data_IF_870512010465
#
_entry.id   IF_870512010465
#
_cell.length_a   1.000
_cell.length_b   1.000
_cell.length_c   1.000
_cell.angle_alpha   90.00
_cell.angle_beta   90.00
_cell.angle_gamma   90.00
#
_symmetry.space_group_name_H-M   'P 1'
#
loop_
_entity.id
_entity.type
_entity.pdbx_description
1 polymer ?
#
# COMPACT_ATOMS: atom_id res chain seq x y z
N UNK A 1 -79.38 16.95 -15.44
CA UNK A 1 -79.03 17.35 -14.04
C UNK A 1 -77.56 15.99 -13.78
N UNK A 2 -76.59 16.58 -13.87
CA UNK A 2 -75.56 15.57 -13.48
C UNK A 2 -75.79 14.67 -12.12
N UNK A 3 -75.88 13.52 -12.00
CA UNK A 3 -75.67 12.97 -10.55
C UNK A 3 -74.48 13.87 -9.50
N UNK A 4 -74.52 14.51 -8.79
CA UNK A 4 -73.91 14.73 -7.35
C UNK A 4 -73.21 13.74 -6.93
N UNK A 5 -71.87 13.23 -7.29
CA UNK A 5 -71.03 11.91 -6.33
C UNK A 5 -71.60 12.48 -5.29
N UNK A 6 -71.68 10.81 -4.49
CA UNK A 6 -71.82 10.93 -2.67
C UNK A 6 -70.40 11.33 -2.56
N UNK A 7 -70.96 11.81 -0.87
CA UNK A 7 -69.81 12.56 -0.03
C UNK A 7 -69.24 11.37 0.17
N UNK A 8 -68.06 10.79 -0.30
CA UNK A 8 -66.74 10.10 0.36
C UNK A 8 -66.88 10.39 1.67
N UNK A 9 -66.41 8.51 1.80
CA UNK A 9 -66.35 8.74 3.83
C UNK A 9 -65.32 9.37 4.52
N UNK A 10 -65.38 10.39 4.62
CA UNK A 10 -63.93 10.51 5.55
C UNK A 10 -63.24 9.61 6.17
N UNK A 11 -61.93 9.12 5.81
CA UNK A 11 -61.42 8.23 7.12
C UNK A 11 -61.00 9.41 8.06
N UNK A 12 -61.29 8.52 9.14
CA UNK A 12 -60.94 9.00 10.23
C UNK A 12 -59.56 9.21 10.61
N UNK A 13 -59.10 10.13 11.18
CA UNK A 13 -57.67 10.47 11.42
C UNK A 13 -56.51 9.63 12.04
N UNK A 14 -57.31 8.55 13.16
CA UNK A 14 -56.25 7.25 14.14
C UNK A 14 -56.17 6.34 12.62
N UNK A 15 -57.17 6.16 11.62
CA UNK A 15 -56.89 5.27 10.06
C UNK A 15 -55.95 5.39 9.38
N UNK A 16 -55.66 7.21 9.28
CA UNK A 16 -54.68 7.61 8.51
C UNK A 16 -53.31 7.18 9.63
N UNK A 17 -53.55 7.23 10.77
CA UNK A 17 -51.80 7.25 11.56
C UNK A 17 -51.96 5.77 11.60
N UNK A 18 -52.42 4.69 11.80
CA UNK A 18 -52.40 2.98 11.08
C UNK A 18 -51.87 3.25 10.09
N UNK A 19 -52.65 3.80 9.18
CA UNK A 19 -51.73 3.35 7.64
C UNK A 19 -50.55 3.97 7.55
N UNK A 20 -50.06 4.71 8.08
CA UNK A 20 -48.98 5.29 7.89
C UNK A 20 -47.83 4.72 8.82
N UNK A 21 -48.31 3.84 9.92
CA UNK A 21 -47.50 2.86 10.82
C UNK A 21 -47.40 2.18 10.06
N UNK A 22 -48.31 1.34 9.59
CA UNK A 22 -47.99 0.22 8.41
C UNK A 22 -47.26 0.27 7.20
N UNK A 23 -46.80 1.48 6.37
CA UNK A 23 -46.94 2.38 5.41
C UNK A 23 -44.84 1.98 5.77
N UNK A 24 -44.91 2.61 7.23
CA UNK A 24 -43.51 2.45 7.56
C UNK A 24 -43.23 1.37 8.15
N UNK A 25 -43.52 0.54 8.44
CA UNK A 25 -43.44 -0.85 9.19
C UNK A 25 -43.04 -1.61 7.68
N UNK A 26 -43.71 -1.24 6.48
CA UNK A 26 -43.37 -2.48 5.26
C UNK A 26 -42.34 -1.71 4.38
N UNK A 27 -42.12 -0.35 4.78
CA UNK A 27 -40.74 0.17 4.22
C UNK A 27 -39.46 -0.55 5.18
N UNK A 28 -39.42 -0.49 6.37
CA UNK A 28 -38.31 -0.83 7.19
C UNK A 28 -38.37 -2.58 7.08
N UNK A 29 -39.14 -3.22 6.50
CA UNK A 29 -39.03 -4.33 5.94
C UNK A 29 -37.98 -4.69 5.11
N UNK A 30 -39.12 -4.13 4.23
CA UNK A 30 -38.55 -3.61 2.81
C UNK A 30 -36.99 -3.45 2.77
N UNK A 31 -36.27 -2.50 3.32
CA UNK A 31 -35.21 -1.69 3.85
C UNK A 31 -34.45 -3.31 4.34
N UNK A 32 -34.71 -3.52 5.85
CA UNK A 32 -33.88 -4.88 6.05
C UNK A 32 -33.60 -5.61 5.42
N UNK A 33 -34.73 -6.50 4.68
CA UNK A 33 -34.38 -7.16 3.13
C UNK A 33 -33.52 -7.27 2.28
N UNK A 34 -33.71 -5.49 1.66
CA UNK A 34 -32.86 -5.13 1.01
C UNK A 34 -31.38 -5.18 1.35
N UNK A 35 -31.21 -4.80 2.44
CA UNK A 35 -29.55 -5.08 3.13
C UNK A 35 -29.15 -5.74 3.49
N UNK A 36 -30.07 -6.90 3.61
CA UNK A 36 -29.82 -8.33 3.37
C UNK A 36 -29.53 -9.32 2.70
N UNK A 37 -29.88 -8.72 1.53
CA UNK A 37 -29.79 -9.76 0.59
C UNK A 37 -28.72 -9.52 -0.26
N UNK A 38 -27.86 -10.55 -1.09
CA UNK A 38 -26.81 -10.78 -2.14
C UNK A 38 -26.81 -10.90 -3.24
N UNK A 39 -27.98 -11.06 -3.69
CA UNK A 39 -28.44 -11.06 -5.36
C UNK A 39 -27.63 -10.44 -6.04
N UNK A 40 -27.55 -9.07 -5.61
CA UNK A 40 -26.62 -8.21 -7.05
C UNK A 40 -24.94 -8.51 -6.67
N UNK A 41 -24.17 -9.44 -6.09
CA UNK A 41 -23.51 -9.54 -5.90
C UNK A 41 -22.70 -11.32 -7.11
N UNK A 42 -23.97 -11.92 -7.03
CA UNK A 42 -24.13 -12.79 -7.76
C UNK A 42 -23.43 -12.71 -9.22
N UNK A 43 -23.33 -11.25 -9.79
CA UNK A 43 -23.15 -11.15 -11.26
C UNK A 43 -21.78 -10.73 -10.94
N UNK A 44 -21.26 -10.26 -9.79
CA UNK A 44 -19.65 -9.98 -9.68
C UNK A 44 -18.81 -11.10 -9.64
N UNK A 45 -19.79 -12.06 -8.85
CA UNK A 45 -18.86 -13.54 -8.40
C UNK A 45 -19.00 -14.37 -9.95
N UNK A 46 -20.14 -14.05 -10.88
CA UNK A 46 -19.50 -14.89 -12.09
C UNK A 46 -18.87 -14.38 -12.81
N UNK A 47 -18.25 -13.30 -13.29
CA UNK A 47 -17.63 -12.20 -13.53
C UNK A 47 -16.13 -12.41 -13.30
N UNK A 48 -16.12 -12.55 -11.92
CA UNK A 48 -14.43 -12.84 -11.08
C UNK A 48 -14.24 -13.92 -11.51
N UNK A 49 -14.73 -14.85 -11.48
CA UNK A 49 -14.61 -16.31 -11.97
C UNK A 49 -14.37 -16.68 -13.48
N UNK A 50 -15.40 -15.87 -14.58
CA UNK A 50 -14.64 -15.91 -15.88
C UNK A 50 -13.17 -14.95 -15.92
N UNK A 51 -13.21 -14.00 -15.38
CA UNK A 51 -11.31 -13.98 -15.08
C UNK A 51 -10.29 -14.42 -14.37
N UNK A 52 -10.46 -15.92 -13.67
CA UNK A 52 -9.73 -16.56 -13.06
C UNK A 52 -9.47 -15.58 -11.69
N UNK A 53 -10.15 -14.67 -11.18
CA UNK A 53 -9.99 -14.15 -9.91
C UNK A 53 -10.79 -14.64 -8.79
N UNK A 54 -10.03 -14.64 -7.36
CA UNK A 54 -10.92 -15.35 -6.41
C UNK A 54 -12.33 -14.82 -5.73
N UNK A 55 -13.20 -15.14 -5.34
CA UNK A 55 -14.57 -14.56 -5.21
C UNK A 55 -14.53 -14.61 -3.24
N UNK A 56 -13.55 -15.56 -2.50
CA UNK A 56 -13.20 -15.26 -1.20
C UNK A 56 -11.87 -15.89 -1.03
N UNK A 57 -11.63 -15.70 -0.02
CA UNK A 57 -10.42 -16.01 1.17
C UNK A 57 -10.11 -17.53 0.95
N UNK A 58 -11.21 -17.79 0.67
CA UNK A 58 -10.84 -19.88 0.70
C UNK A 58 -10.28 -19.94 -0.33
N UNK A 59 -9.82 -19.44 -1.70
CA UNK A 59 -9.52 -19.45 -3.47
C UNK A 59 -7.79 -19.10 -2.80
N UNK A 60 -7.46 -18.44 -2.28
CA UNK A 60 -6.57 -17.70 -1.69
C UNK A 60 -5.35 -18.73 -1.63
N UNK A 61 -5.57 -20.19 -1.18
CA UNK A 61 -4.77 -21.15 -0.60
C UNK A 61 -3.43 -20.71 0.00
N UNK A 62 -3.54 -19.55 1.30
CA UNK A 62 -2.49 -19.35 1.71
C UNK A 62 -1.84 -20.58 2.68
N UNK A 63 -0.25 -20.99 2.94
CA UNK A 63 0.43 -21.88 3.25
C UNK A 63 0.58 -21.32 4.80
N UNK A 64 -0.19 -21.99 6.06
CA UNK A 64 0.04 -21.10 7.05
C UNK A 64 1.71 -21.65 7.61
N UNK A 65 2.36 -20.42 8.48
CA UNK A 65 3.52 -20.74 9.05
C UNK A 65 3.50 -21.70 9.92
N UNK A 66 4.60 -22.33 9.89
CA UNK A 66 5.16 -23.01 11.04
C UNK A 66 5.50 -22.36 12.09
N UNK A 67 5.08 -23.23 13.35
CA UNK A 67 4.63 -22.84 14.67
C UNK A 67 5.92 -22.04 15.04
N UNK A 68 7.34 -21.95 14.40
CA UNK A 68 8.93 -21.42 14.75
C UNK A 68 8.63 -20.36 14.28
N UNK A 69 8.25 -20.49 13.02
CA UNK A 69 8.38 -19.27 12.14
C UNK A 69 7.66 -18.24 12.77
N UNK A 70 6.20 -18.44 13.02
CA UNK A 70 5.52 -17.88 13.82
C UNK A 70 6.09 -16.73 15.13
N UNK A 71 6.71 -18.14 15.80
CA UNK A 71 7.30 -18.19 17.03
C UNK A 71 8.41 -16.48 16.94
N UNK A 72 9.23 -16.75 16.06
CA UNK A 72 10.65 -16.07 15.60
C UNK A 72 9.64 -14.92 15.00
N UNK A 73 8.90 -14.36 14.38
CA UNK A 73 8.14 -13.76 13.53
C UNK A 73 7.45 -12.65 14.66
N UNK A 74 6.77 -13.02 15.39
CA UNK A 74 6.62 -12.53 16.83
C UNK A 74 7.33 -11.82 17.68
N UNK A 75 8.71 -12.63 17.89
CA UNK A 75 9.48 -12.34 18.75
C UNK A 75 10.39 -10.88 18.30
N UNK A 76 10.56 -11.09 17.17
CA UNK A 76 11.17 -9.81 15.77
C UNK A 76 10.21 -8.68 16.22
N UNK A 77 9.03 -8.94 15.90
CA UNK A 77 7.76 -7.39 16.38
C UNK A 77 8.27 -7.05 17.81
N UNK A 78 8.51 -8.31 19.01
CA UNK A 78 8.72 -7.59 20.38
C UNK A 78 10.09 -6.62 20.19
N UNK A 79 11.28 -7.03 19.26
CA UNK A 79 12.33 -6.34 19.36
C UNK A 79 12.52 -5.53 19.15
N UNK A 80 11.37 -4.40 17.47
CA UNK A 80 11.30 -3.46 16.70
C UNK A 80 10.80 -2.79 18.34
N UNK A 81 9.73 -3.08 19.13
CA UNK A 81 9.77 -2.20 20.20
C UNK A 81 10.81 -1.85 21.46
N UNK A 82 11.91 -2.81 21.75
CA UNK A 82 13.24 -2.93 22.17
C UNK A 82 14.10 -1.98 21.34
N UNK A 83 14.40 -2.28 20.58
CA UNK A 83 15.19 -1.48 19.68
C UNK A 83 14.92 -0.36 18.88
N UNK A 84 15.43 1.03 19.74
CA UNK A 84 14.62 2.68 18.80
C UNK A 84 16.05 2.64 18.01
N UNK A 85 15.49 2.87 16.57
CA UNK A 85 16.21 3.90 15.81
C UNK A 85 16.52 5.50 16.12
N UNK A 86 17.68 6.04 15.87
CA UNK A 86 18.44 6.75 16.13
C UNK A 86 17.25 8.00 15.94
N UNK A 87 16.77 8.10 14.66
CA UNK A 87 15.58 8.74 14.08
C UNK A 87 14.23 9.26 14.74
N UNK A 88 13.75 7.75 15.55
CA UNK A 88 12.83 7.83 16.64
C UNK A 88 13.25 8.79 17.71
N UNK A 89 13.96 8.68 18.11
CA UNK A 89 14.95 9.00 19.85
C UNK A 89 15.26 11.10 19.38
N UNK A 90 15.33 11.38 18.37
CA UNK A 90 15.07 13.09 18.06
C UNK A 90 13.84 13.85 18.09
N UNK A 91 13.66 14.58 19.05
CA UNK A 91 12.13 15.31 19.49
C UNK A 91 11.93 16.06 17.61
N UNK A 92 11.21 15.93 17.71
CA UNK A 92 10.34 16.80 16.64
C UNK A 92 9.79 16.26 15.15
N UNK A 93 11.10 16.24 14.40
CA UNK A 93 11.01 16.15 13.10
C UNK A 93 11.51 14.64 12.57
N UNK A 94 12.40 13.74 13.61
CA UNK A 94 12.77 12.58 13.27
C UNK A 94 13.78 12.77 12.56
N UNK A 95 15.08 12.33 12.79
CA UNK A 95 15.90 12.44 11.34
C UNK A 95 15.84 11.54 10.17
N UNK A 96 15.93 11.89 9.02
CA UNK A 96 16.64 11.04 8.04
C UNK A 96 17.40 11.61 7.16
N UNK A 97 18.47 9.79 7.08
CA UNK A 97 19.38 10.40 5.78
C UNK A 97 19.22 10.47 4.46
N UNK A 98 20.00 11.92 4.46
CA UNK A 98 19.81 12.51 3.40
C UNK A 98 21.45 11.94 2.03
N UNK A 99 21.03 11.26 1.34
CA UNK A 99 22.67 11.08 -0.08
C UNK A 99 22.99 12.64 -0.29
N UNK A 100 24.62 12.15 0.35
CA UNK A 100 25.47 13.60 0.23
C UNK A 100 25.94 14.17 1.18
N UNK A 101 24.89 13.71 2.27
CA UNK A 101 25.61 14.27 4.01
C UNK A 101 26.26 12.98 4.70
N UNK A 102 27.01 13.83 5.93
CA UNK A 102 27.47 12.92 6.54
C UNK A 102 26.52 12.48 7.88
N UNK A 103 26.89 11.26 8.17
CA UNK A 103 26.00 10.89 9.59
C UNK A 103 26.55 11.54 10.77
N UNK A 104 25.45 12.29 11.50
CA UNK A 104 25.41 13.21 12.64
C UNK A 104 26.35 12.17 13.45
N UNK A 105 27.15 12.46 14.30
CA UNK A 105 28.08 11.96 15.39
C UNK A 105 27.43 11.27 16.48
N UNK A 106 26.21 12.40 16.88
CA UNK A 106 25.26 11.51 17.83
C UNK A 106 24.44 10.25 17.19
N UNK A 107 24.45 9.86 15.81
CA UNK A 107 24.08 8.44 15.67
C UNK A 107 25.08 7.39 15.85
N UNK A 108 26.04 7.71 16.26
CA UNK A 108 27.15 6.29 16.26
C UNK A 108 26.89 6.32 18.41
N UNK A 109 27.11 7.45 18.64
CA UNK A 109 27.05 7.73 20.03
C UNK A 109 25.69 6.63 20.63
N UNK A 110 24.30 7.14 19.44
CA UNK A 110 22.85 6.45 20.13
C UNK A 110 23.55 4.58 19.99
N UNK A 111 23.59 4.11 18.91
CA UNK A 111 24.03 3.06 18.07
C UNK A 111 24.92 2.26 19.12
N UNK A 112 25.78 2.43 19.71
CA UNK A 112 27.15 2.10 21.08
C UNK A 112 26.52 2.03 21.98
N UNK A 113 25.33 2.48 22.57
CA UNK A 113 24.50 2.48 23.10
C UNK A 113 23.24 1.14 23.65
N UNK A 114 22.89 0.99 22.36
CA UNK A 114 21.77 0.25 22.14
C UNK A 114 22.14 -1.52 22.52
N UNK A 115 21.56 -2.40 23.01
CA UNK A 115 21.94 -3.53 23.68
C UNK A 115 22.30 -4.53 22.04
N UNK A 116 23.44 -4.84 22.13
CA UNK A 116 24.08 -5.10 20.68
C UNK A 116 23.24 -6.76 21.05
N UNK A 117 23.37 -7.91 22.10
CA UNK A 117 22.51 -9.11 22.54
C UNK A 117 21.18 -8.98 21.71
N UNK A 118 20.39 -7.95 21.75
CA UNK A 118 19.00 -7.87 20.84
C UNK A 118 19.30 -7.47 19.48
N UNK A 119 19.87 -7.36 18.95
CA UNK A 119 20.59 -6.24 17.49
C UNK A 119 21.14 -8.13 17.01
N UNK A 120 22.25 -8.41 17.83
CA UNK A 120 22.36 -10.15 16.98
C UNK A 120 21.18 -11.16 17.69
N UNK A 121 20.51 -11.00 18.26
CA UNK A 121 18.70 -11.35 18.21
C UNK A 121 18.27 -11.56 17.45
N UNK A 122 18.08 -10.10 17.04
CA UNK A 122 17.40 -9.52 15.39
C UNK A 122 17.98 -10.44 14.07
N UNK A 123 19.50 -9.95 14.00
CA UNK A 123 19.84 -10.74 12.72
C UNK A 123 19.82 -11.98 12.64
N UNK A 124 20.34 -12.86 13.81
CA UNK A 124 19.62 -14.21 13.89
C UNK A 124 17.87 -14.73 13.23
N UNK A 125 17.11 -13.91 14.02
CA UNK A 125 15.62 -14.09 13.55
C UNK A 125 15.61 -14.24 12.04
N UNK A 126 16.43 -12.91 11.08
CA UNK A 126 15.47 -12.39 10.48
C UNK A 126 17.02 -13.92 9.08
N UNK A 127 17.91 -14.08 10.01
CA UNK A 127 18.65 -15.85 9.05
C UNK A 127 17.62 -16.99 9.06
N UNK A 128 16.58 -17.40 10.15
CA UNK A 128 16.10 -18.37 10.64
C UNK A 128 15.03 -18.29 9.45
N UNK A 129 14.21 -17.12 9.76
CA UNK A 129 13.06 -16.65 8.86
C UNK A 129 12.86 -16.65 7.31
N UNK A 130 14.13 -16.41 6.34
CA UNK A 130 14.60 -16.60 5.37
C UNK A 130 13.95 -15.91 4.44
N UNK A 131 13.94 -16.86 3.30
CA UNK A 131 13.23 -15.90 2.54
C UNK A 131 11.83 -15.91 2.06
N UNK A 132 11.40 -16.88 2.43
CA UNK A 132 9.96 -17.84 2.40
C UNK A 132 8.98 -16.78 2.79
N UNK A 133 7.77 -16.84 2.20
CA UNK A 133 6.65 -16.39 2.77
C UNK A 133 6.59 -16.77 4.34
N UNK A 134 5.89 -15.54 5.12
CA UNK A 134 5.36 -15.57 6.41
C UNK A 134 3.61 -15.30 6.62
N UNK A 135 2.99 -16.50 6.55
CA UNK A 135 1.67 -15.93 6.82
C UNK A 135 1.29 -15.75 8.44
N UNK A 136 1.44 -14.33 8.71
CA UNK A 136 1.32 -13.51 9.91
C UNK A 136 -0.02 -13.16 10.21
N UNK A 137 -1.17 -13.37 9.42
CA UNK A 137 -2.42 -12.70 9.59
C UNK A 137 -3.48 -13.85 8.74
N UNK A 138 -4.20 -14.09 9.06
CA UNK A 138 -5.02 -14.92 8.84
C UNK A 138 -6.43 -14.14 8.58
N UNK A 139 -6.27 -13.37 9.14
CA UNK A 139 -7.64 -12.48 8.84
C UNK A 139 -6.93 -11.21 8.01
N UNK A 140 -7.48 -11.23 6.75
CA UNK A 140 -7.77 -10.43 5.67
C UNK A 140 -8.62 -9.76 5.52
N UNK A 141 -8.76 -8.60 6.73
CA UNK A 141 -10.00 -7.07 6.17
C UNK A 141 -9.63 -6.06 5.92
N UNK A 142 -10.45 -5.56 5.60
CA UNK A 142 -10.35 -3.91 4.96
C UNK A 142 -10.39 -3.17 6.78
N UNK A 143 -10.74 -4.12 7.50
CA UNK A 143 -10.17 -3.43 9.32
C UNK A 143 -9.50 -3.85 10.02
N UNK A 144 -8.23 -4.67 9.29
CA UNK A 144 -7.25 -5.47 9.73
C UNK A 144 -6.35 -4.60 10.10
N UNK A 145 -5.57 -4.47 11.68
CA UNK A 145 -4.27 -3.75 11.86
C UNK A 145 -3.69 -4.56 11.17
N UNK A 146 -2.32 -3.50 10.65
CA UNK A 146 -1.11 -3.93 9.84
C UNK A 146 -0.26 -3.60 11.06
N UNK A 147 -0.10 -4.63 12.38
CA UNK A 147 0.59 -4.32 13.30
C UNK A 147 2.29 -4.55 13.35
N UNK A 148 2.36 -4.94 11.84
CA UNK A 148 3.95 -5.63 11.37
C UNK A 148 4.22 -4.38 11.09
N UNK A 149 3.64 -3.24 10.32
CA UNK A 149 3.98 -2.49 9.21
C UNK A 149 4.82 -1.30 10.40
N UNK A 150 4.78 -1.32 11.45
CA UNK A 150 5.04 -0.69 11.95
C UNK A 150 6.77 -0.85 12.74
N UNK A 151 6.55 -1.98 13.06
CA UNK A 151 7.77 -2.98 13.46
C UNK A 151 8.80 -2.84 12.33
N UNK A 152 8.43 -3.16 11.23
CA UNK A 152 8.97 -3.42 9.89
C UNK A 152 9.70 -2.19 9.45
N UNK A 153 9.00 -0.99 9.75
CA UNK A 153 9.74 0.22 9.55
C UNK A 153 10.80 0.79 10.13
N UNK A 154 10.66 0.43 11.80
CA UNK A 154 11.59 0.62 12.79
C UNK A 154 12.84 0.09 12.45
N UNK A 155 12.49 -1.49 12.04
CA UNK A 155 13.31 -2.55 12.24
C UNK A 155 14.34 -1.47 10.81
N UNK A 156 13.52 -1.87 9.52
CA UNK A 156 14.23 -1.50 8.62
C UNK A 156 15.09 0.07 8.65
N UNK A 157 14.84 0.92 8.80
CA UNK A 157 15.54 2.06 9.94
C UNK A 157 16.80 2.13 10.65
N UNK A 158 16.23 1.08 11.76
CA UNK A 158 17.25 0.71 12.46
C UNK A 158 18.55 0.31 11.95
N UNK A 159 18.40 -0.54 10.97
CA UNK A 159 19.49 -1.46 9.84
C UNK A 159 19.67 -0.77 9.36
N UNK A 160 19.37 0.72 8.12
CA UNK A 160 19.60 1.63 7.43
C UNK A 160 20.59 2.39 8.02
N UNK A 161 20.11 2.59 9.43
CA UNK A 161 21.50 3.55 10.17
C UNK A 161 22.68 2.96 10.69
N UNK A 162 22.33 1.74 11.03
CA UNK A 162 23.82 0.57 11.55
C UNK A 162 24.42 0.75 10.18
N UNK A 163 23.93 0.17 8.53
CA UNK A 163 24.71 0.28 7.70
C UNK A 163 25.81 1.84 7.49
N UNK A 164 24.73 2.77 7.74
CA UNK A 164 25.54 3.91 7.44
C UNK A 164 26.61 4.28 8.35
N UNK A 165 26.39 3.59 9.48
CA UNK A 165 27.87 4.04 10.30
C UNK A 165 29.11 2.55 10.69
N UNK A 166 28.00 1.69 9.99
CA UNK A 166 29.02 0.24 10.01
C UNK A 166 30.92 0.45 9.33
N UNK A 167 31.72 -0.47 10.13
CA UNK A 167 32.89 -0.52 9.42
C UNK A 167 32.86 -1.11 8.17
N UNK A 168 33.86 -1.12 7.34
CA UNK A 168 33.62 -0.83 5.74
C UNK A 168 33.52 -2.70 6.26
N UNK A 169 34.56 -3.56 6.49
CA UNK A 169 34.20 -5.06 6.91
C UNK A 169 33.00 -5.66 6.84
N UNK A 170 32.29 -4.95 7.67
CA UNK A 170 30.71 -5.28 8.12
C UNK A 170 29.26 -5.03 7.13
N UNK A 171 29.59 -3.44 6.31
CA UNK A 171 28.61 -3.26 5.32
C UNK A 171 27.85 -4.04 4.70
N UNK A 172 28.47 -5.19 4.32
CA UNK A 172 27.86 -6.27 3.23
C UNK A 172 26.86 -7.21 3.93
N UNK A 173 27.10 -7.71 5.38
CA UNK A 173 26.67 -8.59 6.19
C UNK A 173 25.49 -7.59 6.91
N UNK A 174 25.86 -6.40 6.99
CA UNK A 174 24.38 -5.30 7.51
C UNK A 174 23.54 -4.99 6.27
N UNK A 175 23.71 -5.32 5.23
CA UNK A 175 22.98 -4.92 3.84
C UNK A 175 22.25 -5.88 3.68
N UNK A 176 22.93 -6.97 3.68
CA UNK A 176 22.31 -8.89 3.60
C UNK A 176 21.47 -8.70 4.24
N UNK A 177 21.59 -8.47 5.82
CA UNK A 177 20.51 -8.14 6.72
C UNK A 177 19.32 -7.73 6.91
N UNK A 178 19.43 -6.14 6.15
CA UNK A 178 18.57 -5.48 6.25
C UNK A 178 17.83 -5.79 4.86
N UNK A 179 18.33 -6.66 4.24
CA UNK A 179 17.44 -7.42 2.99
C UNK A 179 16.40 -7.79 3.41
N UNK A 180 16.68 -8.82 4.53
CA UNK A 180 15.71 -9.85 4.95
C UNK A 180 14.78 -9.03 5.62
N UNK A 181 14.22 -8.28 5.78
CA UNK A 181 12.96 -7.25 6.25
C UNK A 181 12.43 -6.74 5.46
N UNK A 182 12.52 -6.92 3.89
CA UNK A 182 11.26 -6.80 2.62
C UNK A 182 11.34 -7.99 2.20
N UNK A 183 10.47 -8.69 2.97
CA UNK A 183 9.86 -9.82 2.84
C UNK A 183 9.28 -10.49 1.77
N UNK A 184 9.15 -11.21 1.13
CA UNK A 184 7.91 -11.93 0.80
C UNK A 184 7.49 -12.50 1.52
N UNK A 185 5.63 -12.11 1.33
CA UNK A 185 4.54 -11.92 2.44
C UNK A 185 3.18 -12.64 1.95
N UNK A 186 2.79 -13.33 2.21
CA UNK A 186 1.06 -13.83 1.65
C UNK A 186 0.77 -14.14 2.74
N UNK A 187 -0.74 -13.35 3.27
CA UNK A 187 -1.35 -12.68 2.09
C UNK A 187 -0.87 -11.09 2.01
N UNK A 188 -0.34 -10.56 1.11
CA UNK A 188 0.18 -9.00 0.84
C UNK A 188 -1.38 -8.55 0.71
N UNK A 189 -1.42 -7.00 1.54
CA UNK A 189 -2.99 -6.40 0.68
C UNK A 189 -1.88 -5.13 0.58
N UNK A 190 -2.46 -3.94 -0.66
CA UNK A 190 -1.79 -3.51 -1.18
C UNK A 190 -1.42 -2.02 -0.20
N UNK A 191 -1.46 -2.18 1.46
CA UNK A 191 -1.19 -1.34 2.07
C UNK A 191 0.28 -1.98 2.41
N UNK A 192 0.76 -3.11 2.36
CA UNK A 192 2.05 -4.10 2.59
C UNK A 192 2.62 -3.57 1.67
N UNK A 193 2.39 -4.20 -0.14
CA UNK A 193 3.10 -3.73 -1.45
C UNK A 193 3.84 -2.43 -0.76
N UNK A 194 2.93 -1.21 -0.33
CA UNK A 194 3.45 0.07 -0.42
C UNK A 194 4.68 0.06 1.22
N UNK A 195 4.36 -1.12 2.13
CA UNK A 195 5.17 -0.94 3.08
C UNK A 195 6.84 -1.46 2.25
N UNK A 196 6.59 -2.60 1.54
CA UNK A 196 7.62 -3.47 1.19
C UNK A 196 8.46 -2.05 0.21
N UNK A 197 7.67 -1.01 -0.40
CA UNK A 197 8.41 -0.32 -1.25
C UNK A 197 9.11 0.57 -0.81
N UNK A 198 8.42 1.26 0.85
CA UNK A 198 9.19 1.86 1.50
C UNK A 198 10.08 1.14 2.20
N UNK A 199 10.28 0.13 2.71
CA UNK A 199 12.09 -0.75 2.71
C UNK A 199 12.63 -1.03 1.75
N UNK A 200 12.41 -1.69 0.97
CA UNK A 200 13.25 -0.96 -0.70
C UNK A 200 13.91 0.05 -0.65
N UNK A 201 13.19 1.09 -0.71
CA UNK A 201 13.68 2.32 -0.95
C UNK A 201 14.74 2.77 0.24
N UNK A 202 14.62 2.66 1.15
CA UNK A 202 15.06 2.96 3.00
C UNK A 202 16.45 2.14 2.93
N UNK A 203 16.21 0.54 1.99
CA UNK A 203 17.72 -0.45 2.07
C UNK A 203 18.39 0.24 0.67
N UNK A 204 17.77 0.26 -0.61
CA UNK A 204 18.78 1.15 -1.36
C UNK A 204 19.44 2.70 -1.22
N UNK A 205 19.00 3.33 -0.49
CA UNK A 205 19.31 4.83 0.22
C UNK A 205 20.73 4.22 0.95
N UNK A 206 20.39 3.06 1.88
CA UNK A 206 21.50 2.81 2.69
C UNK A 206 23.13 2.07 2.32
N UNK A 207 22.53 1.50 1.05
CA UNK A 207 23.45 0.48 0.13
C UNK A 207 24.42 1.69 -0.72
N UNK A 208 23.26 2.73 -1.38
CA UNK A 208 24.42 4.06 -2.37
C UNK A 208 25.18 4.84 -1.31
N UNK A 209 24.52 5.16 -0.21
CA UNK A 209 25.25 5.64 0.44
C UNK A 209 26.92 5.07 1.22
N UNK A 210 26.74 3.65 1.17
CA UNK A 210 28.06 2.92 1.71
C UNK A 210 28.68 2.14 0.41
N UNK A 211 28.62 2.67 -1.29
CA UNK A 211 28.72 2.13 -2.29
C UNK A 211 30.35 1.84 -2.34
N UNK A 212 31.44 2.87 -2.14
CA UNK A 212 32.54 2.76 -2.11
C UNK A 212 33.11 1.52 -0.91
N UNK A 213 32.37 1.03 0.40
CA UNK A 213 33.41 0.61 1.17
C UNK A 213 32.07 -1.33 0.91
N UNK A 214 31.36 -1.35 -0.22
CA UNK A 214 30.97 -2.54 -0.44
C UNK A 214 31.65 -3.60 -1.01
N UNK A 215 33.74 -3.13 -1.58
CA UNK A 215 34.50 -4.02 -2.31
C UNK A 215 33.98 -5.31 -2.95
N UNK A 216 34.67 -6.18 -2.85
CA UNK A 216 34.14 -7.33 -3.47
C UNK A 216 33.07 -7.79 -3.63
N UNK A 217 31.73 -7.47 -2.31
CA UNK A 217 30.60 -7.82 -2.61
C UNK A 217 29.56 -7.19 -3.29
N UNK A 218 30.24 -6.04 -4.55
CA UNK A 218 29.18 -5.06 -5.32
C UNK A 218 28.37 -6.59 -6.23
N UNK A 219 28.59 -7.23 -6.67
CA UNK A 219 27.86 -8.47 -7.59
C UNK A 219 27.26 -9.05 -6.98
N UNK A 220 27.09 -9.16 -5.85
CA UNK A 220 26.35 -10.25 -4.50
C UNK A 220 25.32 -8.90 -4.13
N UNK A 221 25.21 -7.67 -3.72
CA UNK A 221 24.43 -6.98 -3.36
C UNK A 221 23.75 -6.63 -4.84
N UNK A 222 24.36 -6.41 -5.99
CA UNK A 222 23.34 -6.11 -7.05
C UNK A 222 22.54 -6.85 -7.48
N UNK A 223 22.98 -7.99 -7.44
CA UNK A 223 22.24 -9.44 -7.65
C UNK A 223 20.46 -9.24 -6.78
N UNK A 224 21.53 -9.11 -5.45
CA UNK A 224 20.13 -8.89 -4.02
C UNK A 224 19.40 -7.91 -4.28
N UNK A 225 19.23 -6.82 -5.13
CA UNK A 225 18.72 -5.88 -5.07
C UNK A 225 17.69 -6.00 -6.37
N UNK A 226 18.31 -6.89 -7.48
CA UNK A 226 17.62 -7.68 -8.82
C UNK A 226 16.63 -8.66 -8.42
N UNK A 227 16.47 -9.35 -7.22
CA UNK A 227 16.25 -10.44 -6.79
C UNK A 227 15.17 -9.25 -6.25
N UNK A 228 14.95 -8.22 -5.51
CA UNK A 228 14.29 -7.84 -4.42
C UNK A 228 13.41 -7.22 -5.85
N UNK A 229 13.71 -6.80 -7.01
CA UNK A 229 13.22 -5.69 -7.91
C UNK A 229 12.14 -6.83 -8.53
N UNK A 230 12.36 -7.92 -8.22
CA UNK A 230 11.49 -9.08 -9.06
C UNK A 230 10.33 -9.52 -8.22
N UNK A 231 10.47 -9.29 -7.09
CA UNK A 231 9.40 -9.35 -5.62
C UNK A 231 7.88 -8.35 -6.25
N UNK A 232 8.43 -7.10 -6.18
CA UNK A 232 7.38 -5.67 -6.04
C UNK A 232 5.93 -5.97 -7.05
N UNK A 233 6.06 -6.48 -8.76
CA UNK A 233 5.03 -6.57 -9.33
C UNK A 233 4.40 -7.82 -8.94
N UNK A 234 4.79 -8.74 -8.99
CA UNK A 234 4.25 -9.95 -8.58
C UNK A 234 3.03 -9.50 -7.00
N UNK A 235 3.82 -8.89 -6.44
CA UNK A 235 3.13 -9.05 -4.75
C UNK A 235 2.09 -7.95 -5.16
N UNK A 236 2.03 -7.02 -5.96
CA UNK A 236 1.10 -6.01 -6.28
C UNK A 236 -0.06 -7.13 -7.21
N UNK A 237 -0.09 -7.87 -8.00
CA UNK A 237 -0.89 -8.80 -8.32
C UNK A 237 -1.42 -9.59 -7.66
N UNK A 238 -1.01 -10.10 -6.57
CA UNK A 238 -1.03 -10.77 -5.50
C UNK A 238 -1.91 -10.21 -4.25
N UNK A 239 -1.75 -8.42 -3.92
CA UNK A 239 -2.56 -7.41 -3.27
C UNK A 239 -3.77 -7.34 -3.60
N UNK A 240 -4.20 -7.14 -5.32
CA UNK A 240 -4.83 -6.74 -6.09
C UNK A 240 -5.85 -7.88 -5.88
N UNK A 241 -5.83 -9.25 -5.58
CA UNK A 241 -6.46 -10.37 -5.74
C UNK A 241 -6.55 -10.73 -4.34
N UNK A 242 -5.80 -10.39 -3.35
CA UNK A 242 -6.05 -10.65 -1.94
C UNK A 242 -7.28 -9.48 -1.35
N UNK A 243 -7.20 -8.36 -1.79
CA UNK A 243 -7.97 -7.26 -1.08
C UNK A 243 -9.24 -7.38 -2.19
N UNK A 244 -9.36 -7.82 -3.30
CA UNK A 244 -10.49 -8.47 -4.00
C UNK A 244 -11.34 -9.23 -2.85
N UNK A 245 -10.74 -10.51 -2.68
CA UNK A 245 -11.13 -11.30 -2.21
C UNK A 245 -11.96 -10.70 -0.64
N UNK A 246 -10.91 -9.81 0.04
CA UNK A 246 -11.25 -9.32 1.12
C UNK A 246 -12.20 -8.41 1.27
N UNK A 247 -12.42 -7.47 0.04
CA UNK A 247 -13.73 -6.93 0.01
C UNK A 247 -14.42 -7.59 0.07
N UNK A 248 -15.09 -8.36 -1.03
CA UNK A 248 -16.31 -9.47 -1.44
C UNK A 248 -16.51 -9.85 0.12
N UNK A 249 -15.84 -10.55 0.57
CA UNK A 249 -16.33 -10.97 2.07
C UNK A 249 -16.36 -10.29 2.94
N UNK A 250 -15.79 -8.99 2.92
CA UNK A 250 -16.20 -7.97 4.00
C UNK A 250 -17.84 -7.52 3.15
N UNK A 251 -17.98 -7.25 1.96
CA UNK A 251 -19.54 -6.90 1.83
C UNK A 251 -20.65 -7.78 1.59
N UNK A 252 -19.90 -9.00 1.28
CA UNK A 252 -21.06 -9.99 1.51
C UNK A 252 -21.73 -10.42 2.45
N UNK A 253 -20.18 -10.48 3.86
CA UNK A 253 -21.23 -10.42 5.36
C UNK A 253 -20.85 -9.03 6.05
N UNK A 254 -20.85 -8.06 5.73
CA UNK A 254 -21.07 -7.13 6.59
C UNK A 254 -22.96 -6.72 6.95
N UNK A 255 -23.02 -7.37 7.99
CA UNK A 255 -24.18 -7.16 8.80
C UNK A 255 -24.56 -5.70 9.00
N UNK A 256 -25.42 -5.24 8.23
CA UNK A 256 -25.26 -3.51 8.32
C UNK A 256 -25.65 -2.99 10.32
N UNK A 257 -26.33 -4.20 10.77
CA UNK A 257 -26.26 -3.83 12.15
C UNK A 257 -25.00 -3.75 13.01
N UNK A 258 -24.38 -4.85 12.28
CA UNK A 258 -22.50 -5.03 13.02
C UNK A 258 -22.10 -3.51 12.45
N UNK A 259 -21.80 -3.27 11.45
CA UNK A 259 -21.45 -1.92 11.16
C UNK A 259 -22.20 -0.69 11.96
N UNK A 260 -23.07 -0.33 11.79
CA UNK A 260 -24.08 0.46 12.99
C UNK A 260 -23.23 0.17 14.25
N UNK A 261 -23.07 -0.89 15.31
CA UNK A 261 -22.98 -0.62 16.47
C UNK A 261 -21.23 -0.45 16.37
N UNK A 262 -20.31 -0.60 15.46
CA UNK A 262 -19.08 -0.23 15.36
C UNK A 262 -19.07 1.04 15.15
N UNK A 263 -19.36 1.48 14.23
CA UNK A 263 -20.02 3.06 13.83
C UNK A 263 -20.15 3.73 15.05
N UNK A 264 -20.94 3.53 16.00
CA UNK A 264 -21.36 4.01 17.08
C UNK A 264 -20.97 3.78 18.16
N UNK A 265 -20.17 3.04 18.32
CA UNK A 265 -19.06 2.77 19.64
C UNK A 265 -17.93 3.73 19.84
N UNK A 266 -17.69 4.32 18.52
CA UNK A 266 -16.29 5.27 18.61
C UNK A 266 -16.72 6.59 18.99
N UNK A 267 -17.62 6.83 19.27
CA UNK A 267 -18.22 8.50 19.79
C UNK A 267 -19.02 9.44 18.64
N UNK A 268 -19.03 9.39 17.73
CA UNK A 268 -19.87 10.19 16.82
C UNK A 268 -21.49 9.99 16.56
N UNK A 269 -22.47 10.95 16.81
CA UNK A 269 -23.62 11.38 17.01
C UNK A 269 -24.31 10.96 15.70
N UNK A 270 -25.68 10.35 16.51
CA UNK A 270 -27.01 9.41 15.54
C UNK A 270 -26.86 10.38 14.49
N UNK A 271 -25.97 10.59 13.58
CA UNK A 271 -26.14 11.32 12.44
C UNK A 271 -25.92 10.80 11.32
N UNK A 272 -26.64 11.02 9.94
CA UNK A 272 -27.00 10.34 8.82
C UNK A 272 -25.77 9.63 8.23
N UNK A 273 -24.57 9.79 8.57
CA UNK A 273 -23.32 9.40 7.96
C UNK A 273 -23.18 7.61 8.30
N UNK A 274 -23.85 6.90 8.99
CA UNK A 274 -24.07 6.10 9.64
C UNK A 274 -25.27 4.56 8.67
N UNK A 275 -26.11 5.49 8.10
CA UNK A 275 -27.44 5.16 7.44
C UNK A 275 -26.43 5.30 5.93
N UNK A 276 -25.90 6.66 5.90
CA UNK A 276 -25.58 6.87 3.99
C UNK A 276 -24.50 6.08 3.73
N UNK A 277 -23.79 5.49 4.89
CA UNK A 277 -22.45 4.38 4.81
C UNK A 277 -23.25 2.68 4.40
N UNK A 278 -24.21 2.57 5.30
CA UNK A 278 -24.69 1.31 4.59
C UNK A 278 -25.60 1.46 3.52
N UNK A 279 -26.07 2.17 3.13
CA UNK A 279 -26.98 2.42 1.98
C UNK A 279 -25.79 2.34 0.94
N UNK A 280 -24.87 2.92 0.90
CA UNK A 280 -23.59 3.10 -0.20
C UNK A 280 -22.89 2.02 -0.49
N UNK A 281 -22.56 0.86 0.85
CA UNK A 281 -21.79 -0.09 0.84
C UNK A 281 -22.78 -0.75 -0.13
N UNK A 282 -24.08 -1.17 0.69
CA UNK A 282 -24.86 -1.80 -0.28
C UNK A 282 -25.31 -1.38 -2.02
N UNK A 283 -25.25 -0.33 -2.12
CA UNK A 283 -25.84 -0.07 -3.54
C UNK A 283 -24.52 0.06 -4.35
N UNK A 284 -23.33 0.02 -3.61
CA UNK A 284 -21.75 0.34 -4.33
C UNK A 284 -21.44 -0.99 -4.66
N UNK A 285 -21.51 -1.81 -3.42
CA UNK A 285 -20.78 -2.80 -3.74
C UNK A 285 -20.07 -3.91 -5.06
N UNK A 286 -21.29 -4.45 -5.78
CA UNK A 286 -20.78 -4.82 -7.10
C UNK A 286 -20.47 -3.97 -7.80
N UNK A 287 -20.57 -2.85 -7.95
CA UNK A 287 -20.18 -1.61 -9.20
C UNK A 287 -18.32 -1.62 -8.59
N UNK A 288 -18.02 -1.14 -7.33
CA UNK A 288 -16.78 -1.11 -6.74
C UNK A 288 -16.10 -2.44 -6.77
N UNK A 289 -16.24 -4.03 -6.48
CA UNK A 289 -15.87 -5.27 -6.89
C UNK A 289 -15.58 -5.52 -8.48
N UNK A 290 -16.18 -4.85 -9.56
CA UNK A 290 -16.18 -4.65 -11.05
C UNK A 290 -14.77 -4.35 -11.57
N UNK A 291 -14.88 -2.81 -10.59
CA UNK A 291 -13.70 -1.94 -11.02
C UNK A 291 -12.34 -2.68 -10.31
N UNK A 292 -12.80 -2.84 -9.38
CA UNK A 292 -11.37 -3.73 -8.70
C UNK A 292 -11.14 -5.16 -10.04
N UNK A 293 -12.25 -5.51 -10.25
CA UNK A 293 -11.75 -6.84 -10.52
C UNK A 293 -10.99 -6.07 -12.43
N UNK A 294 -11.51 -4.84 -12.75
CA UNK A 294 -10.85 -4.62 -13.98
C UNK A 294 -9.24 -4.45 -13.69
N UNK A 295 -8.98 -3.75 -12.76
CA UNK A 295 -7.75 -3.33 -11.99
C UNK A 295 -6.85 -4.75 -11.72
N UNK A 296 -7.28 -5.89 -11.53
CA UNK A 296 -6.79 -7.01 -11.18
C UNK A 296 -6.28 -7.85 -11.99
N UNK A 297 -8.01 -8.00 -13.42
CA UNK A 297 -7.50 -8.50 -14.61
C UNK A 297 -6.45 -7.62 -15.39
N UNK A 298 -6.26 -6.35 -15.36
CA UNK A 298 -5.10 -5.68 -15.76
C UNK A 298 -3.54 -5.86 -15.42
N UNK A 299 -3.53 -6.56 -13.88
CA UNK A 299 -2.46 -7.04 -13.42
C UNK A 299 -2.06 -8.42 -14.15
N UNK A 300 -2.62 -9.17 -15.10
CA UNK A 300 -2.33 -10.64 -15.89
C UNK A 300 -0.78 -10.74 -16.24
N UNK A 301 -0.35 -9.66 -16.64
CA UNK A 301 0.83 -9.16 -16.55
C UNK A 301 1.42 -8.22 -15.77
N UNK A 302 2.51 -8.59 -14.75
CA UNK A 302 2.32 -7.86 -13.53
C UNK A 302 3.55 -6.59 -13.60
N UNK A 303 4.18 -6.97 -14.93
CA UNK A 303 5.42 -5.58 -15.62
C UNK A 303 4.64 -4.79 -16.66
N UNK A 304 3.43 -4.89 -17.02
CA UNK A 304 2.82 -4.22 -17.78
C UNK A 304 2.03 -2.61 -17.19
N UNK A 305 3.27 -1.93 -16.39
CA UNK A 305 3.02 -0.69 -15.18
C UNK A 305 1.70 -0.22 -16.33
N UNK A 306 2.26 0.80 -17.77
CA UNK A 306 0.64 1.52 -18.18
C UNK A 306 -0.17 1.09 -18.33
N UNK A 307 -0.42 -0.29 -18.55
CA UNK A 307 -1.61 -1.09 -18.81
C UNK A 307 -2.62 -1.13 -17.24
N UNK A 308 -2.10 -1.41 -16.44
CA UNK A 308 -2.18 -1.39 -15.23
C UNK A 308 -2.93 0.22 -14.87
N UNK A 309 -1.78 1.01 -14.73
CA UNK A 309 -2.11 2.49 -14.24
C UNK A 309 -3.69 2.59 -14.91
N UNK A 310 -3.20 3.10 -16.42
CA UNK A 310 -4.53 2.74 -16.96
C UNK A 310 -6.21 2.31 -16.73
N UNK A 311 -5.80 1.15 -15.95
CA UNK A 311 -6.94 0.20 -16.09
C UNK A 311 -7.56 1.03 -14.46
N UNK A 312 -6.42 1.57 -13.97
CA UNK A 312 -6.51 2.35 -12.35
C UNK A 312 -7.28 3.71 -12.27
N UNK A 313 -6.96 4.13 -13.37
CA UNK A 313 -7.44 5.76 -13.91
C UNK A 313 -8.48 5.70 -13.86
N UNK A 314 -8.90 4.79 -15.01
CA UNK A 314 -10.35 4.34 -15.77
C UNK A 314 -11.05 4.11 -14.90
N UNK A 315 -10.97 3.42 -13.51
CA UNK A 315 -11.67 2.96 -12.32
C UNK A 315 -12.02 4.11 -11.48
N UNK A 316 -10.72 4.80 -11.77
CA UNK A 316 -10.95 6.38 -10.60
C UNK A 316 -11.57 6.79 -11.12
N UNK A 317 -11.62 7.60 -12.60
CA UNK A 317 -12.66 8.55 -13.18
C UNK A 317 -14.25 8.07 -12.98
N UNK A 318 -14.48 6.47 -13.17
CA UNK A 318 -15.60 5.95 -13.18
C UNK A 318 -16.08 5.95 -11.67
N UNK A 319 -15.48 5.73 -10.73
CA UNK A 319 -15.34 6.21 -9.07
C UNK A 319 -15.76 7.90 -8.86
N UNK A 320 -15.14 8.78 -9.61
CA UNK A 320 -15.21 10.09 -9.34
C UNK A 320 -16.37 11.02 -9.94
N UNK A 321 -16.97 10.54 -10.70
CA UNK A 321 -18.76 10.63 -11.35
C UNK A 321 -19.50 10.59 -9.91
N UNK A 322 -19.38 10.37 -8.84
CA UNK A 322 -19.64 10.78 -7.35
C UNK A 322 -20.90 11.72 -7.41
N UNK A 323 -22.26 11.33 -6.88
CA UNK A 323 -23.14 12.86 -6.52
C UNK A 323 -23.24 12.16 -4.94
N UNK A 324 -23.57 12.98 -4.42
CA UNK A 324 -24.18 12.69 -2.77
C UNK A 324 -25.45 12.15 -2.96
N UNK A 325 -26.23 12.41 -3.94
CA UNK A 325 -27.54 11.82 -4.42
C UNK A 325 -27.60 10.23 -4.67
N UNK A 326 -25.84 9.76 -5.25
CA UNK A 326 -25.97 8.58 -6.29
C UNK A 326 -24.72 7.35 -4.82
N UNK A 327 -25.34 7.42 -3.71
CA UNK A 327 -24.70 6.04 -3.26
C UNK A 327 -23.82 5.15 -3.39
N UNK A 328 -24.52 4.84 -4.35
CA UNK A 328 -23.58 3.36 -5.05
C UNK A 328 -22.09 4.03 -5.49
N UNK A 329 -22.06 5.54 -5.89
CA UNK A 329 -20.54 5.41 -6.26
C UNK A 329 -19.71 5.96 -5.04
N UNK A 330 -20.01 5.96 -4.31
CA UNK A 330 -19.74 6.52 -2.22
C UNK A 330 -18.62 5.49 -2.25
N UNK A 331 -18.56 4.25 -2.21
CA UNK A 331 -17.89 2.91 -1.83
C UNK A 331 -16.36 3.19 -2.88
N UNK A 332 -16.83 2.67 -4.16
CA UNK A 332 -16.09 3.07 -4.99
C UNK A 332 -15.01 4.49 -4.82
N UNK A 333 -15.66 5.65 -4.98
CA UNK A 333 -14.69 6.62 -4.47
C UNK A 333 -13.65 6.94 -3.34
N UNK A 334 -14.10 6.47 -2.37
CA UNK A 334 -13.27 5.76 -0.91
C UNK A 334 -12.37 4.80 -1.73
N UNK A 335 -12.49 3.92 -2.02
CA UNK A 335 -11.70 2.73 -2.28
C UNK A 335 -10.16 3.40 -3.30
N UNK A 336 -11.06 3.39 -4.75
CA UNK A 336 -10.24 3.48 -5.98
C UNK A 336 -9.28 4.66 -6.42
N UNK A 337 -9.64 5.92 -5.67
CA UNK A 337 -8.08 7.05 -5.61
C UNK A 337 -7.15 6.46 -5.61
N UNK A 338 -6.87 5.63 -4.57
CA UNK A 338 -5.37 5.08 -4.31
C UNK A 338 -4.49 4.53 -5.37
N UNK A 339 -5.37 3.69 -6.28
CA UNK A 339 -4.91 2.25 -7.25
C UNK A 339 -3.75 2.90 -7.77
N UNK A 340 -4.06 4.02 -8.55
CA UNK A 340 -2.65 4.66 -9.08
C UNK A 340 -1.53 4.85 -8.47
N UNK A 341 -1.84 5.23 -7.13
CA UNK A 341 -0.59 5.57 -6.37
C UNK A 341 0.15 4.35 -6.03
N UNK A 342 -0.86 2.94 -5.61
CA UNK A 342 0.13 1.98 -5.50
C UNK A 342 0.92 1.68 -6.77
N UNK A 343 0.43 1.41 -7.85
CA UNK A 343 0.78 0.94 -9.26
C UNK A 343 1.73 1.48 -9.37
N UNK A 344 1.83 3.22 -9.51
CA UNK A 344 3.66 3.78 -9.45
C UNK A 344 4.24 3.53 -8.75
N UNK A 345 3.81 3.48 -7.83
CA UNK A 345 5.06 3.12 -5.96
C UNK A 345 5.59 2.42 -6.10
N UNK A 346 4.85 0.90 -6.35
CA UNK A 346 5.38 -0.32 -6.77
C UNK A 346 6.33 -0.25 -7.63
N UNK A 347 6.32 0.30 -9.32
CA UNK A 347 7.12 0.33 -10.22
C UNK A 347 8.34 1.02 -10.32
N UNK A 348 7.44 2.11 -9.29
CA UNK A 348 8.98 2.93 -8.94
C UNK A 348 9.80 2.20 -8.28
N UNK A 349 9.43 1.41 -7.02
CA UNK A 349 10.54 0.75 -5.84
C UNK A 349 11.16 -0.44 -6.95
N UNK A 350 10.34 -0.55 -7.78
CA UNK A 350 11.41 -1.63 -8.71
C UNK A 350 12.71 -1.05 -9.37
N UNK A 351 12.18 0.14 -9.69
CA UNK A 351 13.35 1.10 -10.78
C UNK A 351 14.43 1.46 -9.75
N UNK A 352 14.13 1.55 -8.26
CA UNK A 352 15.13 2.39 -7.42
C UNK A 352 15.83 0.98 -7.36
N UNK A 353 15.25 -0.02 -7.03
CA UNK A 353 16.25 -1.01 -7.27
C UNK A 353 17.28 -1.93 -8.57
N UNK A 354 16.54 -1.84 -9.69
CA UNK A 354 17.40 -1.81 -10.90
C UNK A 354 18.24 -0.87 -11.06
N UNK A 355 17.52 0.33 -11.12
CA UNK A 355 18.69 1.63 -10.87
C UNK A 355 20.14 1.09 -10.00
N UNK A 356 19.80 1.23 -8.80
CA UNK A 356 20.79 0.41 -7.75
C UNK A 356 21.88 -0.64 -8.50
N UNK A 357 20.93 -2.07 -8.95
CA UNK A 357 22.11 -2.70 -9.35
C UNK A 357 23.06 -2.26 -10.55
N UNK A 358 22.62 -1.78 -11.32
CA UNK A 358 23.06 -1.02 -12.52
C UNK A 358 24.26 -0.06 -12.20
N UNK A 359 23.89 0.63 -11.50
CA UNK A 359 25.03 2.02 -10.43
C UNK A 359 25.96 0.99 -9.87
N UNK A 360 25.91 -0.41 -9.30
CA UNK A 360 26.98 -1.47 -8.43
C UNK A 360 27.66 -1.82 -10.14
N UNK A 361 27.11 -2.26 -10.76
CA UNK A 361 27.42 -3.27 -11.53
C UNK A 361 28.33 -2.42 -12.95
N UNK A 362 27.94 -1.28 -12.93
CA UNK A 362 27.79 -0.04 -14.39
C UNK A 362 26.81 -0.57 -15.76
N UNK A 363 26.54 -1.37 -15.42
CA UNK A 363 25.44 -1.65 -16.34
C UNK A 363 24.59 -0.41 -16.80
N UNK A 364 23.72 -0.49 -18.14
CA UNK A 364 23.23 0.12 -18.68
C UNK A 364 21.46 0.28 -17.54
N UNK A 365 21.42 1.72 -17.23
CA UNK A 365 19.88 1.74 -16.60
C UNK A 365 18.81 1.35 -17.36
N UNK A 366 17.47 0.50 -16.68
CA UNK A 366 16.64 -0.06 -16.96
C UNK A 366 15.65 0.81 -17.54
N UNK A 367 14.77 0.59 -18.63
CA UNK A 367 13.71 0.78 -19.37
C UNK A 367 12.45 1.22 -18.03
N UNK A 368 12.10 2.34 -18.46
CA UNK A 368 11.06 2.88 -17.66
C UNK A 368 9.77 2.51 -18.15
N UNK A 369 8.99 1.38 -17.49
CA UNK A 369 8.10 1.12 -17.38
C UNK A 369 6.46 1.67 -18.08
N UNK A 370 6.79 3.08 -17.46
CA UNK A 370 5.62 3.99 -17.97
C UNK A 370 5.91 5.12 -19.42
N UNK A 371 7.13 5.58 -19.64
CA UNK A 371 7.56 5.43 -20.75
C UNK A 371 7.19 4.77 -22.06
N UNK A 372 5.96 5.46 -22.86
CA UNK A 372 5.64 5.22 -24.10
C UNK A 372 6.48 4.77 -24.98
N UNK A 373 7.79 5.76 -25.45
CA UNK A 373 8.54 5.40 -26.43
C UNK A 373 10.24 4.53 -25.80
N UNK A 374 10.41 3.75 -25.08
CA UNK A 374 10.66 2.93 -24.16
C UNK A 374 11.92 3.39 -23.92
N UNK A 375 12.25 4.52 -22.91
CA UNK A 375 13.73 5.21 -22.72
C UNK A 375 13.77 4.87 -21.40
N UNK A 376 15.17 4.29 -20.87
CA UNK A 376 15.65 4.49 -19.78
C UNK A 376 14.92 5.79 -18.49
N UNK A 377 14.90 5.13 -17.13
CA UNK A 377 15.24 5.72 -16.35
C UNK A 377 16.16 6.99 -16.83
N UNK A 378 15.53 8.67 -16.16
CA UNK A 378 16.56 9.25 -16.61
C UNK A 378 17.58 9.80 -15.72
N UNK A 379 18.78 10.15 -15.75
CA UNK A 379 19.64 11.22 -15.01
C UNK A 379 19.10 12.35 -14.50
N UNK A 380 19.39 12.56 -13.29
CA UNK A 380 18.90 14.18 -12.17
C UNK A 380 20.24 15.07 -12.19
N UNK A 381 21.09 15.66 -13.13
CA UNK A 381 22.31 15.82 -12.98
C UNK A 381 21.97 17.46 -12.56
N UNK A 382 23.26 18.26 -11.45
CA UNK A 382 23.58 19.55 -11.11
C UNK A 382 25.21 19.44 -11.36
N UNK A 383 25.20 21.18 -11.89
CA UNK A 383 26.53 21.29 -12.00
C UNK A 383 27.40 20.13 -13.19
N UNK A 384 26.75 19.08 -13.45
CA UNK A 384 27.43 18.39 -14.19
C UNK A 384 27.46 16.79 -13.36
N UNK A 385 27.60 17.06 -12.29
CA UNK A 385 27.22 15.68 -11.34
C UNK A 385 25.87 15.03 -10.95
N UNK A 386 25.79 13.99 -11.34
CA UNK A 386 24.83 12.61 -10.91
C UNK A 386 24.70 13.32 -9.16
N UNK A 387 23.41 13.95 -9.10
CA UNK A 387 22.31 13.70 -7.66
C UNK A 387 21.15 12.87 -7.28
N UNK A 388 20.60 12.03 -8.61
CA UNK A 388 19.38 11.57 -8.75
C UNK A 388 19.04 10.53 -10.07
N UNK A 389 17.90 10.71 -9.72
CA UNK A 389 17.12 9.82 -11.10
C UNK A 389 15.58 10.32 -10.89
N UNK A 390 14.99 9.97 -12.04
CA UNK A 390 13.47 10.11 -12.64
C UNK A 390 13.01 9.66 -13.31
N UNK A 391 11.93 8.71 -13.30
CA UNK A 391 11.10 8.30 -13.88
C UNK A 391 9.76 9.08 -14.03
N UNK A 392 9.22 8.53 -15.99
CA UNK A 392 8.28 9.43 -15.61
C UNK A 392 6.51 9.24 -15.11
N UNK A 393 5.71 9.86 -15.31
CA UNK A 393 4.58 9.94 -14.26
C UNK A 393 4.11 8.58 -15.01
N UNK A 394 2.89 8.27 -14.47
CA UNK A 394 1.75 7.42 -14.29
C UNK A 394 1.26 7.43 -15.58
N UNK A 395 0.95 8.49 -16.66
CA UNK A 395 -0.09 9.18 -17.51
C UNK A 395 1.26 9.22 -18.76
N UNK A 396 2.41 8.73 -18.92
CA UNK A 396 3.66 8.65 -19.47
C UNK A 396 3.86 9.81 -19.94
N UNK A 397 3.63 10.85 -19.79
CA UNK A 397 4.18 12.42 -19.74
C UNK A 397 5.26 12.84 -18.93
N UNK A 398 6.04 12.98 -19.66
CA UNK A 398 8.02 13.33 -19.24
C UNK A 398 7.50 14.98 -18.37
N UNK A 399 7.97 15.45 -17.41
CA UNK A 399 8.06 16.70 -16.51
C UNK A 399 9.20 16.94 -16.71
N UNK A 400 10.23 16.57 -17.38
CA UNK A 400 11.73 16.91 -17.43
C UNK A 400 11.97 16.87 -15.76
N UNK A 401 11.59 15.98 -15.00
CA UNK A 401 12.19 15.78 -13.74
C UNK A 401 11.44 17.18 -12.85
N UNK A 402 10.11 17.15 -12.84
CA UNK A 402 8.94 18.13 -12.31
C UNK A 402 8.87 16.87 -10.81
N UNK A 403 9.53 17.30 -9.60
CA UNK A 403 9.10 16.37 -8.76
C UNK A 403 7.26 16.05 -8.23
N UNK A 404 6.30 17.16 -8.84
CA UNK A 404 4.76 17.10 -8.99
C UNK A 404 4.44 16.57 -10.12
N UNK A 405 5.35 16.44 -11.02
CA UNK A 405 4.92 15.06 -12.45
C UNK A 405 5.63 14.16 -12.09
N UNK A 406 6.79 14.31 -11.92
CA UNK A 406 7.46 12.95 -12.51
C UNK A 406 7.63 12.04 -10.72
N UNK A 407 8.27 10.77 -10.88
CA UNK A 407 8.51 10.46 -9.78
C UNK A 407 10.22 10.35 -9.86
N UNK A 408 10.75 11.04 -8.87
CA UNK A 408 12.15 11.81 -8.70
C UNK A 408 12.17 11.23 -7.46
N UNK A 409 14.15 10.66 -7.09
CA UNK A 409 14.54 10.14 -6.12
C UNK A 409 15.83 10.36 -6.21
N UNK A 410 16.45 10.46 -5.14
CA UNK A 410 18.48 10.83 -4.65
C UNK A 410 19.13 9.91 -4.69
N UNK A 411 20.23 9.93 -5.43
CA UNK A 411 20.84 8.95 -4.94
C UNK A 411 22.04 9.33 -4.67
N UNK A 412 22.83 10.07 -5.27
CA UNK A 412 24.14 10.98 -4.34
C UNK A 412 24.38 12.44 -3.98
N UNK A 413 23.34 12.96 -4.29
CA UNK A 413 22.82 13.95 -3.52
C UNK A 413 21.16 14.20 -3.00
N UNK A 414 21.24 15.83 -2.59
CA UNK A 414 19.66 16.24 -2.80
C UNK A 414 19.20 16.67 -3.61
N UNK A 415 17.84 16.65 -4.06
CA UNK A 415 16.84 17.13 -4.92
C UNK A 415 16.73 18.29 -4.49
N UNK A 416 16.37 19.14 -5.55
CA UNK A 416 15.44 20.67 -5.27
C UNK A 416 14.50 20.21 -4.88
N UNK A 417 13.75 21.55 -5.60
CA UNK A 417 12.00 21.88 -4.39
C UNK A 417 10.82 21.72 -5.79
N UNK A 418 11.63 22.35 -6.93
CA UNK A 418 10.16 21.92 -8.08
C UNK A 418 10.83 21.45 -9.01
N UNK A 419 11.63 21.02 -9.83
CA UNK A 419 12.43 20.39 -10.59
C UNK A 419 13.72 20.09 -9.47
N UNK A 420 13.72 18.15 -9.77
CA UNK A 420 15.07 17.62 -9.10
C UNK A 420 16.30 18.15 -9.41
N UNK A 421 16.54 18.71 -10.62
CA UNK A 421 17.63 19.12 -10.49
C UNK A 421 18.16 21.18 -9.72
N UNK A 422 16.84 21.61 -9.63
CA UNK A 422 17.27 22.98 -8.82
C UNK A 422 17.48 22.52 -7.85
N UNK A 423 18.31 23.59 -7.06
CA UNK A 423 19.23 24.11 -5.74
C UNK A 423 18.24 23.61 -4.81
N UNK A 424 18.42 23.13 -3.97
CA UNK A 424 17.62 22.35 -2.77
C UNK A 424 17.13 23.81 -1.68
N UNK A 425 16.00 23.88 -1.02
CA UNK A 425 15.69 24.61 -0.47
C UNK A 425 16.53 24.69 0.79
N UNK A 426 17.02 25.99 0.98
CA UNK A 426 17.98 25.85 2.17
C UNK A 426 17.27 25.83 3.47
N UNK A 427 18.08 24.19 4.43
CA UNK A 427 17.99 23.98 5.75
C UNK A 427 17.26 25.20 6.53
N UNK A 428 16.25 25.17 6.98
CA UNK A 428 16.35 26.15 8.74
C UNK A 428 16.77 25.26 9.77
N UNK A 429 18.03 26.02 10.17
CA UNK A 429 18.42 25.00 10.85
C UNK A 429 17.62 24.80 12.27
#
# INVERSE_FOLDING_TARGET
MPDMPAPGRRLRWWQVLVAIALLFGILVCCLAMWLRTTGDLDGADARARSLGLPVGLSDLGFAPADAARGTDWARLQALAGQLSAYADSTTGIGWSYRPGTEPPGELVEHHARLDQALIDESANILTRLGDEPIDANQDISPAARIEDATALRRLMRLWGERILIAPAERVAQDIETASRLIPRREPAGLLRVMVMQVLAEQWSLAVLARKSDLAGNTEAIAKRAELLATLLPPALQSAWRNDLASLRGFVGSADPSRVWSQLGREGGSFSLDAWGFAIALRAGRARTLELMQDIAAAHADPFAAAQQYKAAEAAGVAASQTSMWRPGTMLAAMTMPVAPLVIVNAHTGRLKLLVLSAELTGAAWPVDPFDPAGKPVRRVERDGQLIGAYSVSGDGIDGGGDQKLDRCWPLYGVLGTDKAADQPAAIKP
#
